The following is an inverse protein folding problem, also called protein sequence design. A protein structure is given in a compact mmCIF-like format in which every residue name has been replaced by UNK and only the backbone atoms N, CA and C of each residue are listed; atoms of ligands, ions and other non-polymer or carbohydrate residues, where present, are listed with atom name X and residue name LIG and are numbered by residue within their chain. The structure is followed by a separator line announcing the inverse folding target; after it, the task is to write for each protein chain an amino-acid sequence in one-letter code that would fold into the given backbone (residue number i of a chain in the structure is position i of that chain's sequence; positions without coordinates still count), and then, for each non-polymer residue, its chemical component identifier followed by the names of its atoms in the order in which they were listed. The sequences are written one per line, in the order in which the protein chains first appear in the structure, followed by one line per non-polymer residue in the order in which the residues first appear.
data_IF_402932426260
#
_entry.id   IF_402932426260
#
_cell.length_a   1.000
_cell.length_b   1.000
_cell.length_c   1.000
_cell.angle_alpha   90.00
_cell.angle_beta   90.00
_cell.angle_gamma   90.00
#
_symmetry.space_group_name_H-M   'P 1'
#
loop_
_entity.id
_entity.type
_entity.pdbx_description
1 polymer ?
#
# COMPACT_ATOMS: atom_id res chain seq x y z
N UNK A 1 1.65 -3.80 -23.74
CA UNK A 1 1.31 -3.23 -22.65
C UNK A 1 1.54 -3.78 -21.30
N UNK A 2 2.60 -3.24 -20.34
CA UNK A 2 2.73 -3.65 -18.91
C UNK A 2 1.83 -3.15 -18.17
N UNK A 3 0.81 -4.35 -17.41
CA UNK A 3 0.36 -3.58 -16.43
C UNK A 3 0.29 -3.54 -14.77
N UNK A 4 0.47 -1.98 -14.59
CA UNK A 4 0.60 -1.82 -12.97
C UNK A 4 -0.35 -1.83 -12.39
N UNK A 5 -0.42 -2.03 -10.68
CA UNK A 5 -1.39 -1.76 -9.99
C UNK A 5 -1.18 -1.00 -8.82
N UNK A 6 -1.18 -0.09 -8.81
CA UNK A 6 -0.94 0.77 -7.25
C UNK A 6 -2.05 0.43 -6.23
N UNK A 7 -1.56 0.39 -4.76
CA UNK A 7 -2.51 -0.05 -3.94
C UNK A 7 -2.82 1.06 -2.90
N UNK A 8 -3.05 1.65 -2.13
CA UNK A 8 -3.44 2.25 -1.45
C UNK A 8 -4.93 2.56 -0.51
N UNK A 9 -5.02 1.93 0.69
CA UNK A 9 -6.19 1.76 1.84
C UNK A 9 -6.07 3.16 2.49
N UNK A 10 -5.18 3.55 2.59
CA UNK A 10 -5.07 5.18 3.43
C UNK A 10 -5.23 6.50 2.63
N UNK A 11 -4.61 6.58 1.84
CA UNK A 11 -4.10 7.74 1.22
C UNK A 11 -5.65 7.86 0.29
N UNK A 12 -5.92 9.25 -0.15
CA UNK A 12 -6.89 9.88 -1.09
C UNK A 12 -6.72 9.55 -2.29
N UNK A 13 -7.88 9.88 -3.14
CA UNK A 13 -7.55 9.36 -4.83
C UNK A 13 -6.30 9.76 -5.26
N UNK A 14 -6.28 11.29 -4.95
CA UNK A 14 -5.63 12.33 -6.05
C UNK A 14 -4.71 12.71 -5.25
N UNK A 15 -3.84 11.55 -4.39
CA UNK A 15 -2.59 12.03 -3.75
C UNK A 15 -1.48 12.08 -4.44
N UNK A 16 -1.16 13.65 -4.21
CA UNK A 16 0.12 14.14 -4.70
C UNK A 16 1.00 13.10 -4.91
N UNK A 17 1.44 12.20 -4.29
CA UNK A 17 2.94 11.28 -4.59
C UNK A 17 2.40 9.91 -5.01
N UNK A 18 1.44 9.29 -4.89
CA UNK A 18 0.59 8.18 -5.76
C UNK A 18 -0.05 8.45 -7.06
N UNK A 19 -0.75 9.68 -6.79
CA UNK A 19 -1.78 9.88 -8.56
C UNK A 19 -0.60 10.43 -9.33
N UNK A 20 -0.52 12.13 -8.32
CA UNK A 20 0.35 12.68 -9.93
C UNK A 20 1.74 12.90 -10.15
N UNK A 21 2.05 12.25 -9.05
CA UNK A 21 4.08 12.09 -9.44
C UNK A 21 3.93 9.90 -9.97
N UNK A 22 3.36 9.50 -9.71
CA UNK A 22 3.36 7.94 -9.72
C UNK A 22 2.63 7.30 -10.68
N UNK A 23 2.01 7.72 -10.71
CA UNK A 23 0.75 6.78 -11.72
C UNK A 23 0.75 7.73 -12.85
N UNK A 24 0.36 8.74 -13.13
CA UNK A 24 0.66 9.62 -13.97
C UNK A 24 1.97 9.44 -14.85
N UNK A 25 3.02 9.32 -14.15
CA UNK A 25 4.32 9.42 -15.33
C UNK A 25 4.61 7.68 -15.33
N UNK A 26 3.61 6.90 -15.11
CA UNK A 26 4.12 5.37 -15.61
C UNK A 26 3.15 5.40 -16.34
N UNK A 27 1.74 6.08 -16.56
CA UNK A 27 1.03 6.33 -17.79
C UNK A 27 1.63 7.39 -19.01
N UNK A 28 2.33 8.09 -18.64
CA UNK A 28 3.27 8.23 -19.73
C UNK A 28 4.74 8.06 -20.13
N UNK A 29 4.80 7.10 -19.34
CA UNK A 29 6.03 6.18 -19.85
C UNK A 29 5.41 4.90 -20.63
N UNK A 30 3.91 4.69 -20.76
CA UNK A 30 3.12 3.62 -21.71
C UNK A 30 3.04 2.68 -21.01
N UNK A 31 2.56 2.47 -19.28
CA UNK A 31 2.14 1.34 -18.76
C UNK A 31 0.59 1.48 -18.84
N UNK A 32 -0.31 0.33 -18.55
CA UNK A 32 -1.61 0.05 -18.11
C UNK A 32 -1.80 0.39 -16.42
N UNK A 33 -1.44 1.33 -16.08
CA UNK A 33 -2.25 1.67 -15.02
C UNK A 33 -3.44 1.86 -14.17
N UNK A 34 -3.48 0.63 -13.31
CA UNK A 34 -4.93 0.96 -12.25
C UNK A 34 -4.50 1.41 -10.82
N UNK A 35 -5.25 2.26 -10.01
CA UNK A 35 -4.83 2.40 -8.80
C UNK A 35 -6.45 2.30 -7.90
N UNK A 36 -6.09 1.45 -7.02
CA UNK A 36 -6.67 0.99 -6.00
C UNK A 36 -7.25 1.67 -5.01
N UNK A 37 -7.62 2.85 -4.52
CA UNK A 37 -8.05 3.43 -3.70
C UNK A 37 -9.45 3.78 -2.84
N UNK A 38 -9.30 4.72 -1.89
CA UNK A 38 -10.95 5.01 -1.73
C UNK A 38 -11.38 5.97 -2.74
N UNK A 39 -12.49 5.84 -2.97
CA UNK A 39 -13.20 6.12 -3.88
C UNK A 39 -14.77 6.13 -4.36
N UNK A 40 -15.43 6.81 -4.96
CA UNK A 40 -16.96 6.17 -4.85
C UNK A 40 -17.31 6.02 -6.10
N UNK A 41 -16.68 5.69 -7.38
CA UNK A 41 -16.86 5.01 -8.55
C UNK A 41 -15.91 4.21 -9.30
N UNK A 42 -16.17 3.68 -10.06
CA UNK A 42 -14.88 3.28 -11.57
C UNK A 42 -14.94 4.44 -12.58
N UNK A 43 -13.80 5.04 -12.76
CA UNK A 43 -13.47 6.19 -13.88
C UNK A 43 -12.26 5.85 -14.31
N UNK A 44 -11.96 6.68 -14.93
CA UNK A 44 -10.64 6.33 -15.75
C UNK A 44 -9.85 8.28 -16.01
N UNK A 45 -9.41 8.45 -14.74
CA UNK A 45 -8.67 9.96 -14.79
C UNK A 45 -6.90 9.93 -15.37
N UNK A 46 -6.99 10.62 -16.30
CA UNK A 46 -5.14 11.02 -16.78
C UNK A 46 -4.73 9.77 -17.71
N UNK A 47 -5.60 8.77 -17.85
CA UNK A 47 -5.20 7.35 -18.43
C UNK A 47 -5.05 6.96 -16.89
N UNK A 48 -5.25 6.87 -15.77
CA UNK A 48 -5.56 6.03 -14.57
C UNK A 48 -6.54 5.46 -14.24
N UNK A 49 -6.36 4.03 -14.18
CA UNK A 49 -8.27 3.49 -13.89
C UNK A 49 -8.43 3.53 -12.55
N UNK A 50 -9.19 3.83 -12.04
CA UNK A 50 -9.35 4.04 -10.97
C UNK A 50 -10.65 3.24 -10.27
N UNK A 51 -9.88 2.39 -9.24
CA UNK A 51 -10.42 0.72 -8.77
C UNK A 51 -11.23 1.45 -7.24
N UNK A 52 -12.42 1.71 -6.85
CA UNK A 52 -12.87 1.88 -5.93
C UNK A 52 -12.78 0.86 -4.43
N UNK A 53 -12.66 1.12 -3.50
CA UNK A 53 -12.65 0.93 -2.19
C UNK A 53 -13.76 1.30 -1.49
N UNK A 54 -14.33 0.94 -0.75
CA UNK A 54 -15.42 1.95 0.04
C UNK A 54 -14.33 2.10 1.87
N UNK A 55 -15.33 3.75 2.02
CA UNK A 55 -14.36 4.26 2.78
C UNK A 55 -14.66 3.63 4.12
N UNK A 56 -13.56 3.99 5.34
CA UNK A 56 -13.32 2.97 6.01
C UNK A 56 -14.36 3.61 7.67
N UNK A 57 -14.91 2.33 8.56
CA UNK A 57 -15.25 2.22 9.68
C UNK A 57 -14.66 2.44 10.88
N UNK A 58 -13.42 3.45 10.85
CA UNK A 58 -12.30 2.89 11.42
C UNK A 58 -11.32 2.83 11.65
N UNK A 59 -10.24 2.46 12.41
CA UNK A 59 -9.15 1.73 12.27
C UNK A 59 -8.89 0.35 12.09
N UNK A 60 -9.72 -0.32 12.53
CA UNK A 60 -9.54 -2.29 13.04
C UNK A 60 -10.10 -2.71 11.16
N UNK A 61 -11.12 -2.11 11.14
CA UNK A 61 -11.80 -2.29 9.69
C UNK A 61 -10.86 -1.57 8.37
N UNK A 62 -10.04 -1.04 8.34
CA UNK A 62 -9.11 -0.52 7.40
C UNK A 62 -8.27 -1.18 7.61
N UNK A 63 -7.61 -1.67 8.74
CA UNK A 63 -6.66 -2.82 8.67
C UNK A 63 -6.89 -4.22 8.11
N UNK A 64 -7.73 -4.80 8.72
CA UNK A 64 -8.53 -6.24 8.31
C UNK A 64 -9.33 -5.90 6.92
N UNK A 65 -10.35 -5.25 6.76
CA UNK A 65 -11.70 -5.68 5.83
C UNK A 65 -11.24 -4.99 4.75
N UNK A 66 -10.79 -3.87 5.27
CA UNK A 66 -10.11 -2.89 3.78
C UNK A 66 -9.35 -3.51 2.79
N UNK A 67 -8.26 -3.74 3.38
CA UNK A 67 -6.67 -4.44 3.32
C UNK A 67 -7.34 -5.81 2.16
N UNK A 68 -8.09 -6.47 2.64
CA UNK A 68 -8.64 -7.49 2.09
C UNK A 68 -9.58 -7.26 0.90
N UNK A 69 -10.06 -6.42 0.55
CA UNK A 69 -11.09 -5.74 -0.28
C UNK A 69 -9.83 -5.04 -1.72
N UNK A 70 -9.14 -4.19 -1.09
CA UNK A 70 -8.05 -3.89 -1.85
C UNK A 70 -6.87 -4.84 -2.57
N UNK A 71 -6.38 -6.03 -1.52
CA UNK A 71 -6.06 -7.50 -2.42
C UNK A 71 -7.14 -7.94 -3.11
N UNK A 72 -7.74 -7.92 -2.96
CA UNK A 72 -8.75 -9.11 -3.95
C UNK A 72 -9.15 -7.70 -5.21
N UNK A 73 -9.75 -7.26 -4.82
CA UNK A 73 -9.92 -6.06 -6.56
C UNK A 73 -8.04 -5.83 -6.96
N UNK A 74 -6.93 -5.43 -6.47
CA UNK A 74 -5.95 -5.58 -7.19
C UNK A 74 -5.78 -6.52 -7.61
N UNK A 75 -6.11 -8.05 -7.61
CA UNK A 75 -5.73 -9.29 -8.37
C UNK A 75 -6.92 -9.15 -9.61
N UNK A 76 -7.68 -8.58 -9.58
CA UNK A 76 -8.77 -8.61 -10.58
C UNK A 76 -8.42 -7.84 -11.68
N UNK A 77 -7.24 -6.71 -11.40
CA UNK A 77 -6.27 -6.06 -12.17
C UNK A 77 -5.50 -6.66 -13.67
N UNK A 78 -5.43 -8.29 -13.13
CA UNK A 78 -4.28 -8.95 -13.44
C UNK A 78 -3.10 -8.44 -13.76
N UNK A 79 -2.16 -7.59 -13.17
CA UNK A 79 -1.61 -6.89 -13.52
C UNK A 79 0.03 -7.79 -13.03
N UNK A 80 1.21 -7.20 -13.72
CA UNK A 80 2.51 -8.07 -13.77
C UNK A 80 2.78 -7.41 -12.24
N UNK A 81 2.80 -6.37 -12.26
CA UNK A 81 3.91 -5.16 -11.15
C UNK A 81 2.62 -4.63 -10.57
N UNK A 82 2.88 -5.45 -8.52
CA UNK A 82 1.60 -4.66 -8.00
C UNK A 82 2.77 -3.71 -6.77
N UNK A 83 1.96 -2.20 -6.69
CA UNK A 83 3.15 -1.47 -6.01
C UNK A 83 2.33 -1.11 -4.83
N UNK A 84 2.56 -1.11 -3.63
CA UNK A 84 1.94 0.04 -2.53
C UNK A 84 2.43 0.06 -1.61
N UNK A 85 1.68 1.24 -0.90
CA UNK A 85 2.03 2.23 -0.21
C UNK A 85 1.85 2.53 0.83
N UNK A 86 0.73 1.24 1.77
CA UNK A 86 0.64 1.59 2.89
C UNK A 86 0.97 0.14 4.01
N UNK A 87 1.65 0.38 4.98
CA UNK A 87 1.94 -0.69 6.14
C UNK A 87 1.03 -1.84 6.63
N UNK A 88 0.03 -1.76 6.38
CA UNK A 88 -1.23 -2.49 6.77
C UNK A 88 -1.80 -3.68 5.39
N UNK A 89 -0.66 -3.14 4.08
CA UNK A 89 -0.58 -3.83 2.88
C UNK A 89 0.20 -4.90 2.54
N UNK A 90 0.92 -5.29 4.17
CA UNK A 90 2.22 -5.81 3.54
C UNK A 90 1.79 -7.44 3.35
N UNK A 91 1.15 -7.90 4.43
CA UNK A 91 0.35 -9.11 4.11
C UNK A 91 0.09 -9.33 2.79
N UNK A 92 -0.64 -8.82 2.11
CA UNK A 92 -1.13 -8.20 0.63
C UNK A 92 0.05 -8.75 -0.15
N UNK A 93 1.04 -7.96 -0.17
CA UNK A 93 2.48 -7.58 -0.49
C UNK A 93 2.66 -9.55 -1.00
N UNK A 94 3.25 -9.97 0.31
CA UNK A 94 3.77 -11.51 0.50
C UNK A 94 2.66 -12.23 -0.25
N UNK A 95 1.69 -11.95 0.13
CA UNK A 95 0.82 -13.11 -0.81
C UNK A 95 0.89 -12.97 -2.56
N UNK A 96 0.98 -11.45 -2.72
CA UNK A 96 1.05 -11.11 -4.44
C UNK A 96 2.69 -12.12 -4.41
N UNK A 97 3.64 -11.91 -3.96
CA UNK A 97 4.63 -12.29 -4.18
C UNK A 97 4.60 -13.68 -4.54
N UNK A 98 4.27 -14.70 -3.63
CA UNK A 98 3.61 -15.98 -3.61
C UNK A 98 3.28 -16.74 -4.68
N UNK A 99 2.08 -15.94 -5.14
CA UNK A 99 1.42 -16.35 -6.50
C UNK A 99 2.25 -15.70 -7.80
N UNK A 100 3.42 -15.29 -7.53
CA UNK A 100 4.36 -14.87 -8.64
C UNK A 100 4.62 -13.92 -9.18
N UNK A 101 3.85 -12.55 -8.91
CA UNK A 101 3.92 -11.56 -8.76
C UNK A 101 4.94 -10.67 -8.65
N UNK A 102 5.23 -9.15 -9.30
CA UNK A 102 6.01 -8.55 -8.97
C UNK A 102 5.81 -7.66 -7.82
N UNK A 103 6.55 -7.09 -6.80
CA UNK A 103 5.97 -6.74 -5.51
C UNK A 103 7.09 -5.16 -5.48
N UNK A 104 6.76 -4.26 -5.25
CA UNK A 104 6.87 -3.18 -4.70
C UNK A 104 6.71 -2.52 -3.58
N UNK A 105 6.96 -2.11 -2.32
CA UNK A 105 6.70 -1.50 -1.80
C UNK A 105 7.33 -0.33 -1.47
N UNK A 106 6.62 1.09 -1.03
CA UNK A 106 7.07 2.10 -0.73
C UNK A 106 6.98 2.88 0.53
N UNK A 107 7.92 2.18 0.88
CA UNK A 107 7.48 2.79 2.54
C UNK A 107 8.03 4.57 3.02
N UNK A 108 7.25 5.55 2.70
CA UNK A 108 7.09 6.58 3.01
C UNK A 108 6.99 7.06 3.83
N UNK A 109 6.29 5.97 5.24
CA UNK A 109 6.35 6.60 6.35
C UNK A 109 7.20 5.83 7.82
N UNK A 110 7.22 6.74 8.68
CA UNK A 110 8.23 5.93 9.60
C UNK A 110 7.41 5.33 10.82
N UNK A 111 6.80 3.94 9.66
CA UNK A 111 5.79 3.35 10.80
C UNK A 111 5.97 3.24 12.51
N UNK A 112 7.36 2.72 12.44
CA UNK A 112 7.98 2.19 14.52
C UNK A 112 8.24 3.44 14.86
N UNK A 113 8.24 4.78 14.45
CA UNK A 113 8.11 5.72 15.18
C UNK A 113 7.22 6.92 16.05
N UNK A 114 5.98 6.28 14.53
CA UNK A 114 4.51 7.08 15.14
C UNK A 114 4.03 6.08 16.47
N UNK A 115 3.99 3.95 16.08
CA UNK A 115 3.80 3.65 17.56
C UNK A 115 4.11 4.21 18.55
N UNK A 116 5.46 4.37 18.94
CA UNK A 116 5.56 5.26 19.93
C UNK A 116 4.66 6.20 20.70
N UNK A 117 4.61 7.25 19.90
CA UNK A 117 3.99 8.38 19.63
C UNK A 117 2.08 7.94 19.98
N UNK A 118 1.71 6.84 19.41
CA UNK A 118 0.56 6.75 19.53
C UNK A 118 -0.37 6.26 21.01
N UNK A 119 -0.78 6.85 21.98
CA UNK A 119 -1.37 6.67 23.08
C UNK A 119 -2.27 5.37 22.96
N UNK A 120 -3.02 5.58 22.28
CA UNK A 120 -4.33 4.55 21.98
C UNK A 120 -3.99 2.70 22.09
N UNK A 121 -2.85 2.58 21.90
CA UNK A 121 -2.09 0.63 21.45
C UNK A 121 -1.58 0.55 22.93
N UNK A 122 -1.62 1.97 24.12
CA UNK A 122 -1.63 0.90 25.59
C UNK A 122 -0.73 2.09 26.72
N UNK A 123 0.22 1.47 27.66
CA UNK A 123 1.28 2.20 28.16
C UNK A 123 2.53 2.07 27.46
N UNK A 124 3.62 2.74 28.02
CA UNK A 124 5.08 3.29 27.11
C UNK A 124 5.52 1.31 26.87
N UNK A 125 5.77 0.63 27.87
CA UNK A 125 6.40 -0.83 27.61
C UNK A 125 5.79 -1.49 26.49
N UNK A 126 4.38 -1.53 26.57
CA UNK A 126 3.34 -1.69 25.26
C UNK A 126 3.45 -1.33 24.09
N UNK A 127 3.64 -0.07 24.01
CA UNK A 127 4.11 0.56 22.54
C UNK A 127 5.57 0.28 22.02
N UNK A 128 6.28 0.24 23.31
CA UNK A 128 7.77 -0.96 22.48
C UNK A 128 7.75 -2.14 22.00
N UNK A 129 7.29 -3.10 22.74
CA UNK A 129 6.74 -4.39 22.43
C UNK A 129 6.31 -4.51 20.44
N UNK A 130 4.97 -3.40 20.16
CA UNK A 130 4.51 -3.36 19.54
C UNK A 130 5.42 -2.82 18.43
N UNK A 131 6.01 -1.81 19.20
CA UNK A 131 6.92 -1.52 17.67
C UNK A 131 8.45 -2.15 17.28
N UNK A 132 8.71 -3.15 18.53
CA UNK A 132 9.80 -4.04 18.15
C UNK A 132 9.51 -5.13 16.87
N UNK A 133 8.26 -5.65 17.68
CA UNK A 133 7.31 -6.68 16.52
C UNK A 133 6.94 -6.43 15.37
N UNK A 134 6.45 -4.88 15.15
CA UNK A 134 6.16 -4.37 13.68
C UNK A 134 7.64 -3.97 13.07
N UNK A 135 8.83 -4.06 13.20
CA UNK A 135 9.87 -3.91 12.90
C UNK A 135 10.32 -5.19 12.39
N UNK A 136 10.12 -6.13 13.69
CA UNK A 136 10.99 -7.68 12.98
C UNK A 136 10.19 -7.96 12.00
N UNK A 137 8.70 -7.89 11.71
CA UNK A 137 8.08 -8.02 10.47
C UNK A 137 8.02 -7.23 9.49
N UNK A 138 8.53 -6.16 9.67
CA UNK A 138 8.72 -5.35 8.28
C UNK A 138 9.89 -5.93 7.40
N UNK A 139 11.42 -6.05 8.44
CA UNK A 139 12.48 -6.55 7.97
C UNK A 139 12.30 -7.87 7.56
N UNK A 140 11.52 -8.63 8.18
CA UNK A 140 10.96 -10.17 7.12
C UNK A 140 10.28 -9.69 6.01
N UNK A 141 9.53 -9.35 6.00
CA UNK A 141 7.82 -8.93 5.32
C UNK A 141 9.08 -8.20 3.68
N UNK A 142 9.96 -7.26 3.62
CA UNK A 142 10.98 -6.68 2.74
C UNK A 142 11.52 -7.53 2.26
N UNK A 143 12.04 -8.44 2.82
CA UNK A 143 13.20 -9.76 1.80
C UNK A 143 12.18 -10.48 0.57
N UNK A 144 10.78 -10.42 0.79
CA UNK A 144 10.13 -11.24 -0.47
C UNK A 144 9.44 -9.97 -1.45
N UNK A 145 9.90 -8.62 -1.00
CA UNK A 145 9.23 -8.38 -1.93
C UNK A 145 10.50 -7.65 -3.46
N UNK A 146 10.28 -7.33 -4.61
CA UNK A 146 11.47 -7.41 -5.85
C UNK A 146 11.68 -6.02 -5.39
N UNK A 147 11.43 -4.65 -4.83
CA UNK A 147 12.41 -3.69 -4.34
C UNK A 147 11.63 -3.05 -3.65
N UNK A 148 12.00 -1.85 -2.25
CA UNK A 148 11.41 -1.02 -1.43
C UNK A 148 11.92 0.24 -2.51
N UNK A 149 11.08 0.87 -2.16
CA UNK A 149 11.30 2.48 -2.66
C UNK A 149 11.05 3.14 -0.96
N UNK A 150 12.58 3.76 -0.47
CA UNK A 150 12.11 4.55 0.54
C UNK A 150 12.14 6.23 0.46
N UNK A 151 11.64 6.94 1.03
CA UNK A 151 12.18 8.48 1.17
C UNK A 151 13.12 8.86 2.22
N UNK A 152 13.50 8.07 3.07
CA UNK A 152 14.52 8.59 4.06
C UNK A 152 15.80 7.21 4.47
N UNK A 153 16.76 7.29 4.49
CA UNK A 153 17.99 6.68 4.74
C UNK A 153 17.75 5.86 5.88
N UNK A 154 16.68 6.38 6.58
CA UNK A 154 16.28 5.49 8.18
C UNK A 154 15.14 4.28 7.95
N UNK A 155 15.04 4.67 6.29
CA UNK A 155 13.65 3.01 6.87
C UNK A 155 14.15 1.81 5.70
#
# INVERSE_FOLDING_TARGET
MIKVCHISSAHPPFDVRIFHKECISLVKAGYDVSLVVTHDKHETVQGVKMIPLPPTKGRIHRMVIKTHFAFYRALKTKSKIYHFHDPELMIAGILLKIMGKKVVFDSHENVSSQIENKSWIGNKPVRLLVKNCYRLFEKFAILFYDTVVSVTPEI
#
